data_IF_360473075713
#
_entry.id   IF_360473075713
#
_cell.length_a   1.000
_cell.length_b   1.000
_cell.length_c   1.000
_cell.angle_alpha   90.00
_cell.angle_beta   90.00
_cell.angle_gamma   90.00
#
_symmetry.space_group_name_H-M   'P 1'
#
loop_
_entity.id
_entity.type
_entity.pdbx_description
1 polymer ?
#
# COMPACT_ATOMS: atom_id res chain seq x y z
N UNK A 1 5.30 18.41 -35.84
CA UNK A 1 3.81 18.48 -34.73
C UNK A 1 3.67 19.86 -33.77
N UNK A 2 2.42 20.18 -33.85
CA UNK A 2 2.55 21.72 -32.81
C UNK A 2 1.44 21.03 -31.69
N UNK A 3 1.35 21.83 -30.82
CA UNK A 3 0.92 21.73 -29.22
C UNK A 3 -0.50 21.50 -29.37
N UNK A 4 -1.08 21.99 -30.47
CA UNK A 4 -2.61 22.05 -31.13
C UNK A 4 -2.63 20.38 -31.73
N UNK A 5 -2.23 19.98 -32.40
CA UNK A 5 -1.98 18.51 -32.98
C UNK A 5 -1.96 17.38 -31.97
N UNK A 6 -0.81 18.15 -30.79
CA UNK A 6 -0.63 16.77 -29.59
C UNK A 6 -2.10 17.04 -28.97
N UNK A 7 -2.68 17.96 -28.73
CA UNK A 7 -3.68 18.27 -27.71
C UNK A 7 -5.30 18.03 -28.24
N UNK A 8 -5.09 18.14 -29.66
CA UNK A 8 -6.40 17.23 -30.54
C UNK A 8 -6.07 15.48 -30.17
N UNK A 9 -4.94 14.73 -30.75
CA UNK A 9 -4.69 13.83 -30.68
C UNK A 9 -4.81 12.98 -28.99
N UNK A 10 -4.80 13.75 -27.92
CA UNK A 10 -5.18 13.19 -26.94
C UNK A 10 -6.47 13.31 -26.48
N UNK A 11 -6.94 14.52 -26.98
CA UNK A 11 -8.53 14.84 -26.48
C UNK A 11 -9.26 13.57 -27.22
N UNK A 12 -8.87 12.81 -28.50
CA UNK A 12 -9.29 11.78 -29.61
C UNK A 12 -9.50 10.78 -28.33
N UNK A 13 -8.81 10.62 -27.84
CA UNK A 13 -8.59 9.40 -26.69
C UNK A 13 -9.60 9.24 -25.56
N UNK A 14 -9.79 10.49 -25.12
CA UNK A 14 -10.96 10.72 -24.03
C UNK A 14 -11.81 9.71 -23.99
N UNK A 15 -13.03 10.24 -25.46
CA UNK A 15 -14.11 9.43 -25.50
C UNK A 15 -13.85 7.56 -25.30
N UNK A 16 -12.66 7.13 -26.16
CA UNK A 16 -11.95 6.04 -26.23
C UNK A 16 -11.98 5.55 -24.84
N UNK A 17 -11.11 6.16 -23.84
CA UNK A 17 -10.63 5.51 -22.63
C UNK A 17 -11.99 5.32 -22.06
N UNK A 18 -13.27 6.41 -22.21
CA UNK A 18 -14.72 6.09 -21.36
C UNK A 18 -15.36 5.07 -21.77
N UNK A 19 -15.13 4.84 -22.97
CA UNK A 19 -15.47 3.03 -23.52
C UNK A 19 -15.32 1.97 -23.01
N UNK A 20 -13.58 1.63 -23.48
CA UNK A 20 -12.91 1.15 -23.10
C UNK A 20 -11.65 1.17 -22.40
N UNK A 21 -11.59 1.44 -21.10
CA UNK A 21 -10.85 1.71 -20.11
C UNK A 21 -9.69 0.76 -20.18
N UNK A 22 -9.74 -0.45 -20.46
CA UNK A 22 -9.05 -1.49 -20.09
C UNK A 22 -7.89 -1.78 -21.58
N UNK A 23 -8.63 -1.01 -22.42
CA UNK A 23 -7.68 -1.49 -23.64
C UNK A 23 -6.13 -1.03 -23.46
N UNK A 24 -5.23 -1.99 -23.98
CA UNK A 24 -4.22 -1.37 -23.92
C UNK A 24 -3.47 -0.27 -24.80
N UNK A 25 -4.25 -0.60 -25.95
CA UNK A 25 -3.81 0.40 -27.16
C UNK A 25 -4.16 1.70 -27.09
N UNK A 26 -5.15 1.94 -26.23
CA UNK A 26 -5.46 3.65 -26.22
C UNK A 26 -4.24 4.03 -25.24
N UNK A 27 -3.82 3.45 -23.90
CA UNK A 27 -3.13 3.90 -23.52
C UNK A 27 -1.69 3.76 -23.87
N UNK A 28 -1.12 2.97 -24.71
CA UNK A 28 -0.19 2.92 -25.32
C UNK A 28 0.02 4.00 -26.48
N UNK A 29 -1.04 4.50 -27.24
CA UNK A 29 -1.03 4.99 -28.00
C UNK A 29 -1.00 6.93 -27.07
N UNK A 30 -1.31 7.15 -26.33
CA UNK A 30 -1.42 8.03 -25.41
C UNK A 30 -0.01 8.36 -24.87
N UNK A 31 0.91 7.22 -24.17
CA UNK A 31 1.71 7.16 -23.72
C UNK A 31 2.72 7.83 -25.09
N UNK A 32 3.20 7.29 -26.90
CA UNK A 32 3.31 7.67 -27.28
C UNK A 32 3.75 9.28 -27.90
N UNK A 33 1.67 9.68 -27.45
CA UNK A 33 1.64 11.09 -28.06
C UNK A 33 2.63 11.42 -27.21
N UNK A 34 2.40 11.62 -26.02
CA UNK A 34 3.36 12.34 -24.83
C UNK A 34 4.97 12.22 -24.94
N UNK A 35 5.28 11.01 -25.66
CA UNK A 35 7.02 10.98 -25.87
C UNK A 35 6.99 12.33 -27.38
N UNK A 36 6.18 12.24 -27.81
CA UNK A 36 6.57 12.62 -29.50
C UNK A 36 6.44 14.28 -28.92
N UNK A 37 5.55 14.77 -27.98
CA UNK A 37 5.15 15.91 -26.86
C UNK A 37 6.94 16.16 -26.58
N UNK A 38 7.82 15.31 -25.96
CA UNK A 38 8.58 15.81 -25.31
C UNK A 38 9.52 15.64 -26.15
N UNK A 39 9.37 14.99 -27.29
CA UNK A 39 10.62 14.85 -28.30
C UNK A 39 10.02 16.39 -29.19
N UNK A 40 9.42 16.61 -29.30
CA UNK A 40 9.38 17.95 -30.53
C UNK A 40 8.75 19.34 -29.96
N UNK A 41 8.33 19.48 -28.76
CA UNK A 41 7.59 20.50 -28.14
C UNK A 41 9.15 21.18 -27.12
N UNK A 42 9.19 22.25 -27.31
CA UNK A 42 9.85 23.20 -25.91
C UNK A 42 9.29 22.78 -24.41
N UNK A 43 10.29 22.28 -23.82
CA UNK A 43 10.21 21.39 -22.39
C UNK A 43 9.40 22.18 -21.62
N UNK A 44 9.36 23.06 -21.40
CA UNK A 44 8.09 24.32 -21.02
C UNK A 44 6.41 23.91 -20.86
N UNK A 45 6.25 23.49 -22.72
CA UNK A 45 4.97 23.00 -23.00
C UNK A 45 5.33 21.86 -22.91
N UNK A 46 6.11 20.78 -23.34
CA UNK A 46 5.73 19.37 -22.97
C UNK A 46 5.68 19.44 -21.21
N UNK A 47 6.37 19.54 -20.51
CA UNK A 47 5.49 19.83 -19.36
C UNK A 47 4.37 20.15 -19.00
N UNK A 48 3.81 21.25 -19.34
CA UNK A 48 2.25 21.04 -19.36
C UNK A 48 1.49 20.38 -19.41
N UNK A 49 1.94 19.67 -20.64
CA UNK A 49 1.12 18.57 -21.15
C UNK A 49 1.47 17.13 -20.20
N UNK A 50 1.98 16.56 -19.85
CA UNK A 50 2.40 15.52 -19.00
C UNK A 50 1.73 16.42 -17.26
N UNK A 51 1.42 16.82 -16.84
CA UNK A 51 0.86 17.59 -15.98
C UNK A 51 -0.93 17.48 -15.79
N UNK A 52 -1.54 18.21 -17.31
CA UNK A 52 -2.65 17.80 -17.40
C UNK A 52 -3.13 16.53 -17.33
N UNK A 53 -2.15 15.59 -17.91
CA UNK A 53 -2.56 13.93 -17.89
C UNK A 53 -3.02 13.63 -16.31
N UNK A 54 -1.93 14.31 -15.15
CA UNK A 54 -2.69 13.78 -13.71
C UNK A 54 -4.21 14.30 -13.71
N UNK A 55 -4.52 15.09 -14.31
CA UNK A 55 -6.35 15.43 -13.99
C UNK A 55 -6.91 14.36 -14.66
N UNK A 56 -6.28 14.22 -15.88
CA UNK A 56 -7.51 12.95 -16.72
C UNK A 56 -7.42 11.39 -15.68
N UNK A 57 -6.37 11.65 -15.41
CA UNK A 57 -6.22 10.43 -14.70
C UNK A 57 -7.12 10.08 -12.69
N UNK A 58 -7.10 11.65 -12.59
CA UNK A 58 -7.56 11.52 -11.27
C UNK A 58 -9.41 11.41 -11.74
N UNK A 59 -9.82 11.49 -13.05
CA UNK A 59 -11.18 11.60 -13.48
C UNK A 59 -11.51 10.11 -13.57
N UNK A 60 -10.61 9.53 -14.32
CA UNK A 60 -10.64 7.96 -14.27
C UNK A 60 -10.35 7.37 -12.90
N UNK A 61 -9.70 7.30 -11.92
CA UNK A 61 -9.95 6.69 -10.75
C UNK A 61 -10.72 6.91 -10.02
N UNK A 62 -11.90 8.72 -10.07
CA UNK A 62 -12.81 8.83 -9.81
C UNK A 62 -13.78 8.02 -10.19
N UNK A 63 -14.13 7.25 -11.62
CA UNK A 63 -15.08 6.83 -12.05
C UNK A 63 -14.37 4.87 -11.94
N UNK A 64 -13.22 4.85 -11.71
CA UNK A 64 -13.21 3.07 -11.46
C UNK A 64 -11.91 3.48 -10.69
N UNK A 65 -11.75 3.43 -9.52
CA UNK A 65 -11.00 3.41 -8.42
C UNK A 65 -9.57 2.68 -8.01
N UNK A 66 -10.06 1.16 -8.86
CA UNK A 66 -9.52 0.06 -9.08
C UNK A 66 -8.95 -0.60 -10.11
N UNK A 67 -9.15 0.47 -11.16
CA UNK A 67 -8.26 0.85 -12.49
C UNK A 67 -6.84 0.79 -12.89
N UNK A 68 -6.45 -0.76 -12.98
CA UNK A 68 -5.28 -1.20 -12.83
C UNK A 68 -4.29 -0.30 -13.46
N UNK A 69 -4.93 0.23 -15.33
CA UNK A 69 -4.37 0.60 -16.44
C UNK A 69 -4.00 2.03 -15.66
N UNK A 70 -5.14 3.16 -15.10
CA UNK A 70 -4.95 4.01 -14.66
C UNK A 70 -3.55 4.56 -13.32
N UNK A 71 -3.67 3.60 -12.43
CA UNK A 71 -3.05 3.39 -11.89
C UNK A 71 -1.71 3.32 -12.17
N UNK A 72 -1.49 2.72 -13.03
CA UNK A 72 -0.11 2.02 -13.71
C UNK A 72 0.48 3.28 -14.70
N UNK A 73 -0.48 3.97 -15.11
CA UNK A 73 -0.22 5.34 -16.03
C UNK A 73 -0.28 6.47 -15.36
N UNK A 74 -0.98 6.73 -14.22
CA UNK A 74 -0.74 7.41 -12.93
C UNK A 74 1.33 7.19 -12.84
N UNK A 75 1.75 5.94 -12.27
CA UNK A 75 2.88 5.94 -11.78
C UNK A 75 4.15 6.20 -13.00
N UNK A 76 3.45 6.32 -13.93
CA UNK A 76 4.63 6.38 -15.43
C UNK A 76 4.63 7.76 -15.52
N UNK A 77 3.42 8.89 -15.74
CA UNK A 77 3.27 10.17 -15.97
C UNK A 77 4.12 11.09 -14.70
N UNK A 78 3.92 10.39 -13.55
CA UNK A 78 5.08 10.75 -12.40
C UNK A 78 6.08 10.47 -12.74
N UNK A 79 6.32 9.47 -12.99
CA UNK A 79 8.28 9.09 -13.43
C UNK A 79 8.25 9.82 -14.62
N UNK A 80 7.87 10.16 -15.24
CA UNK A 80 8.47 11.26 -16.58
C UNK A 80 8.06 12.58 -16.13
N UNK A 81 7.33 12.92 -15.33
CA UNK A 81 7.73 14.44 -14.56
C UNK A 81 8.51 14.83 -13.45
N UNK A 82 8.90 13.46 -12.68
CA UNK A 82 10.23 13.41 -11.65
C UNK A 82 11.44 13.36 -12.27
N UNK A 83 12.04 13.56 -14.02
CA UNK A 83 12.71 13.47 -15.11
C UNK A 83 14.02 14.50 -14.59
N UNK A 84 15.24 15.42 -14.69
CA UNK A 84 15.70 15.96 -14.70
C UNK A 84 15.84 17.30 -16.18
N UNK A 85 14.81 16.42 -16.97
CA UNK A 85 14.43 17.46 -18.21
C UNK A 85 13.21 18.27 -17.95
N UNK A 86 12.47 17.87 -16.63
CA UNK A 86 11.34 18.82 -16.25
C UNK A 86 11.54 19.14 -14.50
N UNK A 87 12.80 19.44 -14.34
CA UNK A 87 13.09 19.92 -12.87
C UNK A 87 13.80 18.83 -12.26
N UNK A 88 13.95 17.49 -12.22
CA UNK A 88 13.85 16.52 -11.46
C UNK A 88 13.15 16.55 -9.90
N UNK A 89 12.12 17.46 -9.77
CA UNK A 89 11.36 17.68 -8.76
C UNK A 89 10.63 16.07 -8.68
N UNK A 90 11.12 15.83 -6.85
CA UNK A 90 10.29 14.15 -6.22
C UNK A 90 8.77 14.79 -5.92
N UNK A 91 7.80 13.75 -6.82
CA UNK A 91 6.16 14.16 -6.44
C UNK A 91 5.64 13.02 -5.26
N UNK A 92 6.53 12.78 -4.41
CA UNK A 92 6.32 11.69 -3.51
C UNK A 92 5.26 12.16 -1.99
N UNK A 93 5.70 13.53 -2.29
CA UNK A 93 4.53 14.36 -0.97
C UNK A 93 3.36 14.34 -1.79
N UNK A 94 3.03 14.76 -3.25
CA UNK A 94 1.54 14.67 -3.69
C UNK A 94 1.29 14.19 -4.39
N UNK A 95 2.04 12.81 -4.09
CA UNK A 95 1.50 11.42 -4.61
C UNK A 95 0.65 10.94 -3.20
N UNK A 96 1.33 11.23 -1.82
CA UNK A 96 1.21 10.47 -0.76
C UNK A 96 -0.06 10.92 -0.76
N UNK A 97 0.08 12.31 -0.61
CA UNK A 97 -1.42 13.26 -0.32
C UNK A 97 -2.61 12.47 -1.24
N UNK A 98 -2.37 12.52 -2.14
CA UNK A 98 -3.26 11.94 -3.46
C UNK A 98 -3.69 10.34 -2.65
N UNK A 99 -3.18 10.01 -2.43
CA UNK A 99 -3.43 8.29 -1.46
C UNK A 99 -4.45 8.50 -0.58
N UNK A 100 -3.88 9.83 0.58
CA UNK A 100 -4.89 9.87 1.58
C UNK A 100 -6.13 10.40 1.00
N UNK A 101 -6.31 11.85 0.00
CA UNK A 101 -7.59 11.80 -0.48
C UNK A 101 -8.74 10.37 -1.06
N UNK A 102 -7.70 9.35 -1.62
CA UNK A 102 -8.11 8.39 -2.22
C UNK A 102 -9.09 7.62 -1.07
N UNK A 103 -8.00 7.40 0.04
CA UNK A 103 -8.78 6.61 0.73
C UNK A 103 -9.66 7.36 2.13
N UNK A 104 -9.75 8.39 2.51
CA UNK A 104 -11.19 9.03 3.18
C UNK A 104 -11.93 9.04 2.03
N UNK A 105 -12.10 9.17 1.03
CA UNK A 105 -13.16 8.53 0.01
C UNK A 105 -13.98 7.29 0.21
N UNK A 106 -12.66 6.26 -0.26
CA UNK A 106 -12.97 4.85 0.08
C UNK A 106 -11.79 4.17 0.96
N UNK A 107 -11.71 3.82 2.09
CA UNK A 107 -10.73 3.10 2.60
C UNK A 107 -10.96 1.42 2.58
N UNK A 108 -11.79 0.74 1.67
CA UNK A 108 -11.63 -0.23 1.00
C UNK A 108 -10.26 -0.79 -0.56
N UNK A 109 -9.87 1.15 -0.55
CA UNK A 109 -9.37 1.02 -1.96
C UNK A 109 -7.95 0.59 -1.64
N UNK A 110 -7.71 -0.70 -2.01
CA UNK A 110 -6.80 -1.41 -1.91
C UNK A 110 -5.76 -1.03 -3.03
N UNK A 111 -6.25 -0.51 -4.15
CA UNK A 111 -5.10 0.28 -5.18
C UNK A 111 -4.28 1.61 -4.49
N UNK A 112 -5.23 2.37 -3.91
CA UNK A 112 -4.79 3.58 -2.90
C UNK A 112 -3.50 3.37 -1.76
N UNK A 113 -4.00 2.07 -0.60
CA UNK A 113 -3.12 1.64 -0.14
C UNK A 113 -1.34 0.56 -0.69
N UNK A 114 -1.83 0.43 -1.46
CA UNK A 114 -0.37 -0.20 -2.49
C UNK A 114 0.12 0.38 -2.64
N UNK A 115 -0.17 1.94 -3.40
CA UNK A 115 0.55 2.76 -3.94
C UNK A 115 1.09 3.81 -2.98
N UNK A 116 0.41 3.79 -1.59
CA UNK A 116 1.01 4.49 -0.23
C UNK A 116 1.75 3.83 0.02
N UNK A 117 2.03 2.42 0.42
CA UNK A 117 3.23 1.45 0.51
C UNK A 117 4.26 2.09 -0.19
N UNK A 118 4.53 2.12 -1.40
CA UNK A 118 5.86 2.10 -2.28
C UNK A 118 5.96 3.48 -2.21
N UNK A 119 5.39 4.73 -1.61
CA UNK A 119 6.10 6.13 -1.82
C UNK A 119 6.70 6.04 -0.23
N UNK A 120 6.19 5.22 0.87
CA UNK A 120 6.61 5.44 1.88
C UNK A 120 8.96 5.30 2.10
N UNK A 121 9.04 4.56 1.18
CA UNK A 121 10.71 4.26 1.22
C UNK A 121 11.40 5.47 0.27
N UNK A 122 10.47 6.18 -0.85
CA UNK A 122 10.97 7.72 -1.54
C UNK A 122 10.88 8.91 0.00
N UNK A 123 9.55 8.73 0.57
CA UNK A 123 9.64 10.05 1.57
C UNK A 123 10.46 9.95 2.62
N UNK A 124 10.84 8.79 3.16
CA UNK A 124 11.59 9.02 4.05
C UNK A 124 12.99 9.17 3.94
N UNK A 125 13.63 9.18 2.48
CA UNK A 125 14.66 9.51 1.71
C UNK A 125 14.22 10.82 1.56
N UNK A 126 13.58 11.50 0.67
CA UNK A 126 13.03 12.85 0.96
C UNK A 126 13.32 13.43 1.91
N UNK A 127 12.42 13.12 2.84
CA UNK A 127 12.81 13.71 3.89
C UNK A 127 13.63 14.14 4.67
N UNK A 128 14.74 12.96 4.87
CA UNK A 128 15.95 12.82 5.27
C UNK A 128 15.63 12.36 6.86
N UNK A 129 14.62 11.59 6.89
CA UNK A 129 13.86 11.36 8.71
C UNK A 129 14.90 10.51 9.05
N UNK A 130 15.11 11.28 10.59
CA UNK A 130 15.65 10.52 11.78
C UNK A 130 15.25 9.68 12.37
N UNK A 131 15.70 8.98 13.13
CA UNK A 131 15.28 7.50 13.59
C UNK A 131 13.72 7.89 14.60
N UNK A 132 13.60 8.86 15.42
CA UNK A 132 12.55 9.74 15.62
C UNK A 132 11.25 9.89 14.86
N UNK A 133 11.63 10.63 13.72
CA UNK A 133 10.47 11.20 13.31
C UNK A 133 10.08 10.10 11.96
N UNK A 134 11.27 8.82 11.99
CA UNK A 134 10.42 8.07 11.34
C UNK A 134 9.86 6.72 11.94
N UNK A 135 9.88 6.88 13.55
CA UNK A 135 9.03 6.43 14.56
C UNK A 135 7.41 6.90 14.56
N UNK A 136 7.85 8.02 14.84
CA UNK A 136 6.49 9.23 14.68
C UNK A 136 5.66 8.99 13.08
N UNK A 137 6.48 8.77 11.98
CA UNK A 137 6.16 8.82 10.95
C UNK A 137 5.27 6.99 10.68
N UNK A 138 5.73 6.16 11.57
CA UNK A 138 5.32 4.58 11.34
C UNK A 138 4.03 4.69 12.27
N UNK A 139 3.97 5.48 13.64
CA UNK A 139 3.03 5.43 14.47
C UNK A 139 1.92 5.92 14.26
N UNK A 140 2.22 7.33 13.19
CA UNK A 140 0.78 8.16 12.64
C UNK A 140 0.40 7.10 11.93
N UNK A 141 0.94 6.15 10.87
CA UNK A 141 0.37 5.09 9.90
C UNK A 141 -0.38 4.01 10.22
N UNK A 142 0.36 3.56 11.77
CA UNK A 142 -0.74 2.41 12.63
C UNK A 142 -1.93 3.20 13.36
N UNK A 143 -1.70 4.43 13.37
CA UNK A 143 -2.98 4.76 13.88
C UNK A 143 -3.97 5.21 13.07
N UNK A 144 -3.30 5.50 11.56
CA UNK A 144 -4.43 5.65 10.12
C UNK A 144 -4.98 4.09 9.85
N UNK A 145 -4.55 3.58 10.04
CA UNK A 145 -5.26 1.93 9.46
C UNK A 145 -5.79 1.70 10.50
N UNK A 146 -5.35 1.91 11.90
CA UNK A 146 -6.17 1.28 12.99
C UNK A 146 -7.75 1.44 13.00
N UNK A 147 -7.79 2.95 12.52
CA UNK A 147 -9.20 3.95 12.72
C UNK A 147 -10.01 3.47 11.73
N UNK A 148 -9.40 2.64 10.40
CA UNK A 148 -9.79 2.10 9.52
C UNK A 148 -10.45 0.61 9.67
N UNK A 149 -9.16 0.01 9.95
CA UNK A 149 -9.76 -1.58 10.47
C UNK A 149 -10.75 -1.67 11.90
N UNK A 150 -11.30 -0.48 13.16
CA UNK A 150 -11.72 -0.60 13.56
C UNK A 150 -13.69 -0.46 12.95
N UNK A 151 -13.44 0.62 11.83
CA UNK A 151 -14.86 0.50 11.14
C UNK A 151 -14.85 -0.85 10.40
N UNK A 152 -14.46 -1.75 9.57
CA UNK A 152 -14.55 -1.65 8.92
C UNK A 152 -13.34 -3.82 8.98
N UNK A 153 -12.90 -4.56 9.85
CA UNK A 153 -12.56 -5.07 10.10
C UNK A 153 -12.42 -6.16 9.30
N UNK A 154 -13.24 -6.93 8.63
CA UNK A 154 -13.87 -7.49 7.14
C UNK A 154 -13.15 -7.31 6.12
N UNK A 155 -12.44 -5.79 6.22
CA UNK A 155 -11.97 -5.48 4.76
C UNK A 155 -10.62 -5.96 4.36
N UNK A 156 -10.39 -7.19 3.80
CA UNK A 156 -9.06 -7.39 3.07
C UNK A 156 -7.75 -6.61 3.42
N UNK A 157 -8.23 -5.69 2.60
CA UNK A 157 -7.17 -4.41 2.07
C UNK A 157 -6.65 -3.70 3.41
N UNK A 158 -7.10 -3.34 4.52
CA UNK A 158 -6.76 -2.97 5.38
C UNK A 158 -5.72 -3.77 6.25
N UNK A 159 -5.88 -5.51 6.29
CA UNK A 159 -5.18 -6.01 7.06
C UNK A 159 -3.99 -6.21 5.96
N UNK A 160 -3.85 -6.14 4.39
CA UNK A 160 -2.56 -6.21 3.78
C UNK A 160 -2.04 -5.28 4.26
N UNK A 161 -2.07 -3.84 4.69
CA UNK A 161 -1.49 -2.73 4.53
C UNK A 161 -1.04 -2.62 5.95
N UNK A 162 -1.86 -2.96 6.93
CA UNK A 162 -1.28 -2.91 8.49
C UNK A 162 -0.16 -4.96 8.33
N UNK A 163 -0.35 -5.54 7.99
CA UNK A 163 0.48 -6.78 7.50
C UNK A 163 1.46 -6.15 6.96
N UNK A 164 1.67 -5.19 6.39
CA UNK A 164 2.95 -4.44 5.72
C UNK A 164 3.47 -3.74 6.49
N UNK A 165 3.48 -2.98 7.64
CA UNK A 165 3.37 -2.12 8.49
C UNK A 165 4.32 -2.89 9.80
N UNK A 166 4.08 -3.92 9.75
CA UNK A 166 4.33 -4.71 10.99
C UNK A 166 5.10 -5.63 9.94
N UNK A 167 5.55 -6.20 9.04
CA UNK A 167 6.66 -6.53 8.18
C UNK A 167 7.99 -5.39 8.13
N UNK A 168 7.48 -4.59 8.32
CA UNK A 168 8.69 -3.15 8.58
C UNK A 168 8.71 -3.00 9.96
N UNK A 169 8.79 -3.77 10.38
CA UNK A 169 9.26 -3.49 12.24
C UNK A 169 9.67 -5.03 12.48
N UNK A 170 8.97 -6.05 11.38
CA UNK A 170 9.80 -7.54 11.68
C UNK A 170 11.22 -7.86 10.66
N UNK A 171 11.41 -7.10 9.43
CA UNK A 171 12.35 -7.54 8.54
C UNK A 171 13.02 -7.06 9.30
N UNK A 172 14.57 -8.36 9.07
CA UNK A 172 15.91 -8.48 9.22
C UNK A 172 16.86 -7.42 8.24
N UNK A 173 16.17 -7.23 7.44
CA UNK A 173 16.56 -6.00 6.19
C UNK A 173 16.41 -4.69 6.31
N UNK A 174 17.27 -4.08 6.61
CA UNK A 174 17.53 -2.79 6.92
C UNK A 174 17.61 -1.42 6.02
N UNK A 175 17.58 -2.39 4.23
CA UNK A 175 17.36 -1.41 3.33
C UNK A 175 15.72 -1.13 3.23
N UNK A 176 14.97 -2.41 3.09
CA UNK A 176 13.72 -2.24 3.62
C UNK A 176 12.95 -1.51 4.62
N UNK A 177 13.28 -1.38 5.65
CA UNK A 177 12.58 -1.25 7.01
C UNK A 177 12.43 0.37 7.11
N UNK A 178 11.06 0.64 7.59
CA UNK A 178 10.92 2.12 7.80
C UNK A 178 11.60 2.70 8.60
N UNK A 179 11.96 1.52 9.79
CA UNK A 179 12.22 1.84 11.28
C UNK A 179 13.65 1.08 11.86
N UNK A 180 14.87 0.85 11.00
CA UNK A 180 15.71 0.25 10.53
C UNK A 180 16.70 0.05 11.89
N UNK A 181 16.84 1.09 12.66
CA UNK A 181 17.49 1.36 13.54
C UNK A 181 16.93 1.52 15.42
N UNK A 182 15.48 0.56 15.02
CA UNK A 182 14.69 0.03 16.19
C UNK A 182 15.28 -1.24 17.33
N UNK A 183 15.14 -0.92 18.47
CA UNK A 183 15.99 -1.96 19.30
C UNK A 183 14.82 -2.96 19.26
N UNK A 184 15.15 -4.50 19.68
CA UNK A 184 14.47 -5.63 19.30
C UNK A 184 13.27 -5.55 20.64
N UNK A 185 13.58 -4.60 21.70
CA UNK A 185 12.83 -4.09 22.50
C UNK A 185 11.49 -4.08 22.26
N UNK A 186 11.72 -2.55 21.58
CA UNK A 186 10.96 -1.38 21.04
C UNK A 186 9.93 -1.96 19.54
N UNK A 187 10.59 -2.95 19.32
CA UNK A 187 10.11 -3.85 17.93
C UNK A 187 8.97 -4.70 18.58
N UNK A 188 9.10 -5.61 19.69
CA UNK A 188 8.05 -6.58 20.53
C UNK A 188 6.85 -5.91 21.52
N UNK A 189 7.75 -4.35 21.94
CA UNK A 189 6.78 -3.72 22.19
C UNK A 189 5.73 -2.69 21.18
N UNK A 190 6.18 -2.68 20.06
CA UNK A 190 4.98 -2.13 19.08
C UNK A 190 4.36 -3.49 18.53
N UNK A 191 4.86 -4.38 18.41
CA UNK A 191 3.86 -5.30 17.81
C UNK A 191 2.90 -5.85 19.07
N UNK A 192 3.33 -5.99 20.24
CA UNK A 192 2.60 -6.34 21.49
C UNK A 192 1.18 -5.39 21.46
N UNK A 193 1.92 -3.80 21.32
CA UNK A 193 0.80 -3.16 20.94
C UNK A 193 -0.28 -3.32 20.04
N UNK A 194 -0.42 -3.55 18.88
CA UNK A 194 -0.69 -4.07 18.24
C UNK A 194 -1.43 -5.35 18.07
N UNK A 195 -0.71 -6.23 19.02
CA UNK A 195 -2.39 -7.16 19.16
C UNK A 195 -2.98 -7.32 20.18
N UNK A 196 -2.68 -6.48 20.99
CA UNK A 196 -3.47 -5.96 22.28
C UNK A 196 -4.98 -4.81 21.75
N UNK A 197 -4.66 -3.97 20.54
CA UNK A 197 -5.59 -3.51 19.85
C UNK A 197 -6.07 -4.63 18.84
N UNK A 198 -5.66 -5.25 18.15
CA UNK A 198 -6.41 -6.37 17.51
C UNK A 198 -7.32 -7.34 18.44
N UNK A 199 -7.14 -7.73 19.52
CA UNK A 199 -7.60 -8.23 20.48
C UNK A 199 -9.06 -7.29 21.35
N UNK A 200 -9.20 -6.10 21.14
CA UNK A 200 -10.00 -5.69 21.63
C UNK A 200 -10.96 -5.76 20.38
N UNK A 201 -11.04 -5.89 19.41
CA UNK A 201 -11.98 -6.09 18.03
C UNK A 201 -12.42 -7.65 18.30
N UNK A 202 -12.18 -8.83 19.05
CA UNK A 202 -12.74 -9.32 19.18
C UNK A 202 -13.93 -9.67 20.45
N UNK A 203 -14.29 -8.39 20.94
CA UNK A 203 -15.60 -7.99 21.85
C UNK A 203 -16.79 -7.73 20.71
N UNK A 204 -16.39 -7.33 19.84
CA UNK A 204 -17.30 -7.35 19.07
C UNK A 204 -17.37 -8.07 17.29
N UNK A 205 -16.25 -8.32 17.11
CA UNK A 205 -15.80 -9.63 16.04
C UNK A 205 -14.96 -10.49 16.05
N UNK A 206 -16.04 -11.65 16.28
CA UNK A 206 -15.98 -13.01 16.63
C UNK A 206 -15.50 -14.39 14.99
N UNK A 207 -16.20 -13.38 14.31
CA UNK A 207 -16.39 -13.77 13.02
C UNK A 207 -15.14 -13.85 11.66
N UNK A 208 -14.23 -12.49 12.24
CA UNK A 208 -13.53 -12.38 11.23
C UNK A 208 -12.49 -12.76 11.29
N UNK A 209 -11.92 -13.60 10.12
CA UNK A 209 -10.55 -14.36 9.90
C UNK A 209 -9.59 -13.75 10.23
N UNK A 210 -9.35 -12.60 9.86
CA UNK A 210 -8.09 -11.45 10.05
C UNK A 210 -7.61 -11.12 11.00
N UNK A 211 -8.92 -10.77 11.96
CA UNK A 211 -8.44 -10.90 13.51
C UNK A 211 -7.76 -11.80 13.96
N UNK A 212 -8.04 -13.09 13.69
CA UNK A 212 -7.31 -14.39 14.42
C UNK A 212 -6.60 -14.95 13.37
N UNK A 213 -5.64 -14.44 12.39
CA UNK A 213 -4.64 -14.49 11.08
C UNK A 213 -3.24 -13.56 12.04
N UNK A 214 -3.49 -12.24 11.88
CA UNK A 214 -3.13 -11.50 12.56
C UNK A 214 -2.31 -11.70 13.96
N UNK A 215 -3.43 -11.74 14.86
CA UNK A 215 -2.65 -12.51 16.04
C UNK A 215 -2.10 -13.62 16.65
N UNK A 216 -1.83 -14.48 15.10
CA UNK A 216 -1.43 -15.79 14.95
C UNK A 216 0.11 -15.09 14.81
N UNK A 217 -0.14 -14.48 13.52
CA UNK A 217 0.76 -14.00 12.44
C UNK A 217 1.95 -13.23 13.40
N UNK A 218 1.37 -12.31 14.05
CA UNK A 218 2.27 -11.13 14.75
C UNK A 218 2.63 -12.01 16.11
N UNK A 219 2.13 -12.71 17.10
CA UNK A 219 2.84 -13.49 17.96
C UNK A 219 4.27 -14.54 17.92
N UNK A 220 3.81 -15.06 16.60
CA UNK A 220 4.60 -15.74 15.86
C UNK A 220 6.44 -14.87 15.49
N UNK A 221 5.76 -13.87 15.14
CA UNK A 221 6.78 -12.70 14.60
C UNK A 221 7.33 -12.63 16.08
N UNK A 222 6.99 -12.10 17.17
CA UNK A 222 7.62 -11.68 18.60
C UNK A 222 8.71 -12.93 18.83
N UNK A 223 8.07 -14.20 18.75
CA UNK A 223 9.10 -15.16 19.21
C UNK A 223 10.19 -15.42 18.42
N UNK A 224 10.30 -14.81 17.17
CA UNK A 224 11.04 -14.85 16.29
C UNK A 224 12.21 -13.88 16.19
N UNK A 225 11.95 -12.51 16.62
CA UNK A 225 12.41 -11.69 17.18
C UNK A 225 13.17 -11.62 18.46
N UNK A 226 12.22 -12.45 19.36
CA UNK A 226 12.82 -12.86 20.57
C UNK A 226 14.33 -14.09 20.82
N UNK A 227 13.86 -15.17 19.50
CA UNK A 227 14.25 -16.23 19.87
C UNK A 227 14.00 -17.34 20.94
N UNK A 228 12.49 -17.18 20.92
CA UNK A 228 12.22 -17.86 21.37
C UNK A 228 11.08 -19.18 20.79
N UNK A 229 10.56 -20.18 21.78
CA UNK A 229 9.65 -21.32 21.31
C UNK A 229 8.51 -20.74 20.88
N UNK A 230 7.63 -20.89 19.97
CA UNK A 230 6.68 -20.16 20.09
C UNK A 230 5.45 -21.43 20.89
N UNK A 231 5.96 -22.48 21.07
CA UNK A 231 4.95 -24.00 21.85
C UNK A 231 5.24 -23.61 23.29
N UNK A 232 5.84 -22.66 24.08
CA UNK A 232 6.34 -22.52 25.52
C UNK A 232 5.59 -21.47 26.25
N UNK A 233 5.49 -20.22 25.09
CA UNK A 233 5.14 -19.00 25.18
C UNK A 233 4.02 -18.38 25.01
N UNK A 234 3.18 -18.87 23.82
CA UNK A 234 1.85 -18.89 23.19
C UNK A 234 0.90 -19.77 23.51
N UNK A 235 0.05 -19.55 24.75
CA UNK A 235 -1.38 -20.18 24.99
C UNK A 235 -2.34 -20.15 24.23
N UNK A 236 -3.22 -19.20 23.48
CA UNK A 236 -3.89 -18.35 22.90
C UNK A 236 -3.45 -19.42 21.02
N UNK A 237 -2.56 -19.77 20.98
CA UNK A 237 -2.23 -20.00 19.13
C UNK A 237 -3.06 -21.34 19.09
N UNK A 238 -3.26 -22.37 19.99
CA UNK A 238 -4.00 -23.37 19.34
C UNK A 238 -5.74 -22.56 19.15
N UNK A 239 -6.15 -22.17 20.28
CA UNK A 239 -7.48 -21.60 20.13
C UNK A 239 -7.45 -20.58 18.82
N UNK A 240 -6.65 -19.80 18.73
CA UNK A 240 -6.81 -18.75 17.55
C UNK A 240 -6.90 -19.66 16.05
N UNK A 241 -5.69 -20.63 15.85
CA UNK A 241 -5.80 -21.43 14.81
C UNK A 241 -7.13 -22.47 14.43
N UNK A 242 -7.79 -22.98 15.56
CA UNK A 242 -8.94 -23.61 15.35
C UNK A 242 -10.16 -22.48 14.82
N UNK A 243 -10.14 -21.53 15.19
CA UNK A 243 -11.13 -20.79 14.67
C UNK A 243 -10.76 -20.06 12.97
N UNK A 244 -9.22 -20.11 12.95
CA UNK A 244 -9.27 -19.74 11.46
C UNK A 244 -9.35 -20.90 10.53
N UNK A 245 -8.91 -21.96 11.06
CA UNK A 245 -9.93 -23.48 10.16
C UNK A 245 -11.27 -23.40 10.41
N UNK A 246 -12.06 -22.88 11.05
CA UNK A 246 -13.15 -22.75 11.17
C UNK A 246 -13.79 -21.63 10.08
N UNK A 247 -13.29 -20.71 10.21
CA UNK A 247 -13.47 -19.24 8.99
C UNK A 247 -13.10 -19.40 7.46
N UNK A 248 -11.80 -20.10 7.32
CA UNK A 248 -11.11 -20.34 6.04
C UNK A 248 -11.04 -21.83 5.90
N UNK A 249 -12.23 -22.20 5.47
CA UNK A 249 -12.75 -23.49 5.02
C UNK A 249 -11.32 -24.07 3.54
N UNK A 250 -11.57 -23.10 2.85
CA UNK A 250 -10.60 -22.76 1.41
C UNK A 250 -9.08 -22.84 1.51
N UNK A 251 -8.67 -22.59 2.69
CA UNK A 251 -7.02 -22.53 2.79
C UNK A 251 -6.62 -23.48 4.06
N UNK A 252 -7.62 -24.77 4.30
CA UNK A 252 -7.41 -25.52 5.91
C UNK A 252 -6.43 -26.53 5.56
N UNK A 253 -5.75 -26.89 4.16
CA UNK A 253 -4.69 -27.22 4.33
C UNK A 253 -2.96 -26.58 4.50
N UNK A 254 -3.56 -25.36 4.20
CA UNK A 254 -2.42 -24.16 4.85
C UNK A 254 -2.32 -24.43 6.36
N UNK A 255 -3.26 -23.82 6.97
CA UNK A 255 -3.20 -24.25 8.27
C UNK A 255 -2.93 -25.26 8.81
N UNK A 256 -3.48 -26.76 7.94
CA UNK A 256 -2.69 -27.70 8.50
C UNK A 256 -0.92 -27.90 8.55
N UNK A 257 -0.86 -27.54 7.52
CA UNK A 257 0.82 -27.46 7.52
C UNK A 257 1.10 -26.40 8.54
N UNK A 258 0.94 -25.34 8.89
CA UNK A 258 1.45 -24.83 9.69
C UNK A 258 0.94 -25.02 11.76
N UNK A 259 -0.23 -25.83 11.64
CA UNK A 259 -0.07 -26.79 12.47
C UNK A 259 1.00 -28.07 13.26
N UNK A 260 1.01 -28.52 12.53
CA UNK A 260 2.16 -29.59 12.56
C UNK A 260 3.60 -29.11 12.55
N UNK A 261 3.88 -27.72 11.79
CA UNK A 261 5.47 -27.11 12.03
C UNK A 261 5.56 -26.21 13.41
N UNK A 262 4.39 -25.64 14.26
CA UNK A 262 4.20 -25.60 15.26
C UNK A 262 4.05 -26.44 16.35
N UNK A 263 4.09 -27.83 15.81
CA UNK A 263 3.61 -28.77 16.94
C UNK A 263 2.06 -28.60 17.72
N UNK A 264 1.38 -27.89 17.28
CA UNK A 264 0.11 -27.91 17.95
C UNK A 264 -0.97 -28.67 17.44
N UNK A 265 -1.85 -29.32 18.73
CA UNK A 265 -2.53 -30.42 18.32
C UNK A 265 -4.20 -29.53 18.02
#
# INVERSE_FOLDING_TARGET
>A
MTIDTVKSELMFTVPLLMEHPKCYWIWNYRMWMLDQATNLLPTSISKTVWVEELALISKMLSRDERNYHAWAYRRFVVSQLELPLFGGESMAESEFEYTTKRLQSNFSNFSAWHNRSELIPKLVKLRSLDTTARKEFLDAEFEYINGAINLSPEDQSLWYYHQFLVANITTTDTATSIVPDLSTADRVADIQREIEGIKDLLEDYTDVNWIYVSLLEYSLAICRLEKQSPKENLTELPQWLGKIKELDHLQAGRWNELAAELQIS
#
